data_IF_610854070213
#
_entry.id   IF_610854070213
#
_cell.length_a   1.000
_cell.length_b   1.000
_cell.length_c   1.000
_cell.angle_alpha   90.00
_cell.angle_beta   90.00
_cell.angle_gamma   90.00
#
_symmetry.space_group_name_H-M   'P 1'
#
loop_
_entity.id
_entity.type
_entity.pdbx_description
1 polymer ?
#
# COMPACT_ATOMS: atom_id res chain seq x y z
N UNK A 1 -71.11 -4.24 -2.12
CA UNK A 1 -70.78 -2.76 -2.75
C UNK A 1 -68.83 -2.78 -3.29
N UNK A 2 -68.94 -2.58 -4.23
CA UNK A 2 -67.09 -3.02 -4.81
C UNK A 2 -66.51 -1.50 -4.09
N UNK A 3 -65.57 -1.80 -3.36
CA UNK A 3 -64.60 -0.87 -3.52
C UNK A 3 -64.25 0.06 -4.42
N UNK A 4 -63.95 1.43 -4.83
CA UNK A 4 -63.39 2.51 -5.63
C UNK A 4 -62.21 2.27 -5.10
N UNK A 5 -60.89 1.09 -5.83
CA UNK A 5 -59.84 1.85 -5.85
C UNK A 5 -59.34 3.62 -6.29
N UNK A 6 -58.26 3.43 -5.44
CA UNK A 6 -57.92 5.16 -5.23
C UNK A 6 -56.68 5.24 -6.57
N UNK A 7 -57.21 5.40 -7.72
CA UNK A 7 -56.79 5.67 -9.24
C UNK A 7 -56.40 7.09 -9.27
N UNK A 8 -55.95 7.57 -8.33
CA UNK A 8 -56.05 8.82 -8.19
C UNK A 8 -54.88 9.49 -9.45
N UNK A 9 -54.60 10.43 -10.33
CA UNK A 9 -53.85 10.64 -10.94
C UNK A 9 -52.26 11.63 -10.65
N UNK A 10 -52.50 11.62 -8.75
CA UNK A 10 -51.61 12.21 -8.03
C UNK A 10 -51.05 11.15 -7.49
N UNK A 11 -51.55 10.07 -7.33
CA UNK A 11 -50.86 8.99 -6.58
C UNK A 11 -49.85 8.72 -7.55
N UNK A 12 -49.71 8.56 -9.07
CA UNK A 12 -49.43 7.56 -9.85
C UNK A 12 -48.06 8.93 -10.08
N UNK A 13 -48.07 10.18 -9.85
CA UNK A 13 -47.16 11.05 -10.08
C UNK A 13 -46.10 11.18 -8.70
N UNK A 14 -46.39 11.36 -7.21
CA UNK A 14 -46.07 10.70 -6.85
C UNK A 14 -45.63 9.77 -6.43
N UNK A 15 -45.89 8.50 -6.58
CA UNK A 15 -45.02 7.32 -6.75
C UNK A 15 -43.99 7.44 -7.75
N UNK A 16 -43.90 7.64 -8.92
CA UNK A 16 -43.13 8.46 -10.01
C UNK A 16 -42.20 9.53 -9.87
N UNK A 17 -42.28 10.76 -8.96
CA UNK A 17 -41.31 11.24 -8.78
C UNK A 17 -40.90 10.83 -7.36
N UNK A 18 -41.12 9.53 -6.37
CA UNK A 18 -40.44 8.97 -5.39
C UNK A 18 -39.40 7.86 -5.89
N UNK A 19 -39.61 7.34 -6.83
CA UNK A 19 -38.62 6.63 -7.30
C UNK A 19 -37.55 7.06 -8.94
N UNK A 20 -37.73 8.78 -9.30
CA UNK A 20 -37.02 9.24 -9.75
C UNK A 20 -36.05 9.74 -8.79
N UNK A 21 -36.85 10.33 -7.51
CA UNK A 21 -35.37 11.03 -6.48
C UNK A 21 -34.42 9.58 -6.26
N UNK A 22 -34.90 8.20 -5.88
CA UNK A 22 -34.50 7.09 -5.15
C UNK A 22 -33.40 6.73 -5.96
N UNK A 23 -33.70 7.12 -7.87
CA UNK A 23 -32.75 7.24 -8.95
C UNK A 23 -31.25 7.73 -9.15
N UNK A 24 -32.15 9.00 -8.25
CA UNK A 24 -30.98 10.38 -8.04
C UNK A 24 -30.10 10.40 -6.67
N UNK A 25 -30.46 9.32 -6.32
CA UNK A 25 -29.48 9.88 -4.65
C UNK A 25 -28.56 8.34 -4.44
N UNK A 26 -28.70 7.52 -5.80
CA UNK A 26 -27.26 6.95 -5.63
C UNK A 26 -26.30 7.29 -6.76
N UNK A 27 -25.83 8.42 -6.93
CA UNK A 27 -24.33 8.88 -7.03
C UNK A 27 -23.67 8.37 -5.99
N UNK A 28 -23.03 6.85 -6.73
CA UNK A 28 -21.92 6.19 -5.63
C UNK A 28 -20.77 7.20 -5.67
N UNK A 29 -20.31 7.69 -4.17
CA UNK A 29 -19.42 8.45 -4.29
C UNK A 29 -18.36 7.57 -4.67
N UNK A 30 -17.43 7.55 -5.80
CA UNK A 30 -16.40 6.94 -6.25
C UNK A 30 -15.53 7.73 -5.20
N UNK A 31 -15.38 6.42 -4.03
CA UNK A 31 -14.25 6.67 -3.40
C UNK A 31 -13.22 6.21 -3.78
N UNK A 32 -12.10 7.13 -3.35
CA UNK A 32 -10.67 7.63 -4.19
C UNK A 32 -9.80 6.06 -4.16
N UNK A 33 -9.74 4.77 -4.69
CA UNK A 33 -9.41 3.76 -5.55
C UNK A 33 -8.02 3.44 -5.96
N UNK A 34 -6.73 3.23 -5.47
CA UNK A 34 -5.49 2.77 -6.46
C UNK A 34 -5.62 1.45 -6.49
N UNK A 35 -5.29 0.68 -7.44
CA UNK A 35 -5.23 -0.42 -8.26
C UNK A 35 -3.69 -0.94 -7.20
N UNK A 36 -3.96 -1.90 -6.41
CA UNK A 36 -2.77 -2.42 -5.93
C UNK A 36 -1.65 -2.99 -7.42
N UNK A 37 -0.39 -2.83 -7.03
CA UNK A 37 0.84 -2.72 -7.59
C UNK A 37 0.20 -4.14 -8.67
N UNK A 38 0.99 -4.30 -9.78
CA UNK A 38 0.50 -5.48 -10.55
C UNK A 38 1.80 -6.82 -10.27
N UNK A 39 2.78 -6.37 -9.69
CA UNK A 39 4.10 -7.17 -9.31
C UNK A 39 4.88 -6.81 -7.83
N UNK A 40 4.92 -7.77 -7.37
CA UNK A 40 5.89 -7.48 -6.34
C UNK A 40 6.88 -8.49 -6.02
N UNK A 41 7.67 -8.70 -6.62
CA UNK A 41 8.88 -9.84 -7.31
C UNK A 41 10.05 -9.60 -6.24
N UNK A 42 10.23 -10.43 -5.77
CA UNK A 42 11.71 -10.98 -4.96
C UNK A 42 12.53 -12.11 -5.15
N UNK A 43 13.59 -11.62 -5.63
CA UNK A 43 14.51 -12.38 -6.56
C UNK A 43 15.88 -12.48 -6.37
N UNK A 44 16.76 -13.31 -5.31
CA UNK A 44 17.59 -13.24 -5.01
C UNK A 44 18.02 -11.65 -4.26
N UNK A 45 19.00 -10.87 -4.58
CA UNK A 45 19.39 -9.73 -4.17
C UNK A 45 18.63 -8.43 -4.96
N UNK A 46 17.35 -8.71 -5.18
CA UNK A 46 16.57 -7.95 -6.16
C UNK A 46 15.32 -7.77 -5.54
N UNK A 47 14.71 -6.54 -5.05
CA UNK A 47 13.01 -6.46 -4.93
C UNK A 47 12.62 -5.51 -6.09
N UNK A 48 11.51 -5.68 -7.07
CA UNK A 48 11.13 -5.50 -8.10
C UNK A 48 9.72 -5.41 -7.95
N UNK A 49 9.10 -4.04 -8.56
CA UNK A 49 7.73 -3.46 -8.40
C UNK A 49 7.20 -3.37 -9.37
N UNK A 50 6.30 -3.05 -9.68
CA UNK A 50 5.41 -2.74 -11.24
C UNK A 50 4.24 -2.39 -10.89
N UNK A 51 3.78 -0.78 -11.31
CA UNK A 51 2.87 -0.60 -11.07
C UNK A 51 1.48 -1.15 -11.99
N UNK A 52 0.03 -1.34 -11.78
CA UNK A 52 -0.74 -1.33 -12.52
C UNK A 52 -1.08 -0.35 -13.65
N UNK A 53 -1.83 -1.22 -14.75
CA UNK A 53 -1.77 -0.18 -15.73
C UNK A 53 -3.52 0.68 -15.56
N UNK A 54 -3.87 0.07 -14.68
CA UNK A 54 -5.72 0.63 -14.52
C UNK A 54 -5.10 1.94 -13.53
N UNK A 55 -4.62 2.24 -13.07
CA UNK A 55 -3.67 3.67 -12.54
C UNK A 55 -3.69 4.05 -13.23
N UNK A 56 -4.03 4.27 -14.60
CA UNK A 56 -3.83 5.41 -15.32
C UNK A 56 -4.96 5.73 -15.83
N UNK A 57 -5.96 4.32 -15.49
CA UNK A 57 -7.30 4.98 -15.86
C UNK A 57 -8.30 6.27 -15.64
N UNK A 58 -8.73 7.11 -17.15
CA UNK A 58 -8.64 8.75 -16.25
C UNK A 58 -10.57 8.72 -16.03
N UNK A 59 -10.76 7.50 -16.22
CA UNK A 59 -12.51 7.20 -16.05
C UNK A 59 -12.90 7.16 -14.45
N UNK A 60 -11.87 6.93 -13.82
CA UNK A 60 -12.18 6.85 -12.08
C UNK A 60 -12.16 8.21 -11.15
N UNK A 61 -12.18 9.30 -12.18
CA UNK A 61 -12.35 10.42 -11.39
C UNK A 61 -11.37 11.59 -11.01
N UNK A 62 -11.45 12.78 -11.46
CA UNK A 62 -10.58 13.84 -10.81
C UNK A 62 -10.09 13.89 -9.11
N UNK A 63 -10.18 13.02 -8.39
CA UNK A 63 -10.54 12.78 -7.43
C UNK A 63 -9.43 12.43 -6.74
N UNK A 64 -8.35 11.70 -7.37
CA UNK A 64 -7.40 11.27 -6.56
C UNK A 64 -5.81 11.31 -7.92
N UNK A 65 -4.99 11.21 -7.99
CA UNK A 65 -3.70 11.09 -8.11
C UNK A 65 -2.98 9.93 -7.97
N UNK A 66 -2.53 9.29 -8.63
CA UNK A 66 -1.56 8.09 -8.29
C UNK A 66 -0.51 9.00 -8.22
N UNK A 67 1.01 8.34 -7.22
CA UNK A 67 2.21 8.94 -7.45
C UNK A 67 3.03 8.30 -7.58
N UNK A 68 2.88 7.09 -7.22
CA UNK A 68 4.04 6.12 -7.30
C UNK A 68 3.75 4.29 -6.20
N UNK A 69 4.91 3.82 -6.07
CA UNK A 69 4.41 2.84 -5.07
C UNK A 69 5.28 2.77 -3.81
N UNK A 70 4.84 2.57 -2.57
CA UNK A 70 4.93 2.49 -1.45
C UNK A 70 5.74 1.05 -0.82
N UNK A 71 6.91 0.66 -0.59
CA UNK A 71 7.10 -0.68 -0.02
C UNK A 71 7.41 -0.91 1.03
N UNK A 72 6.75 -1.07 2.18
CA UNK A 72 6.52 -1.67 3.55
C UNK A 72 7.49 -2.94 3.82
N UNK A 73 8.77 -2.75 4.72
CA UNK A 73 9.08 -3.28 5.45
C UNK A 73 8.92 -3.55 6.81
N UNK A 74 9.90 -5.08 7.54
CA UNK A 74 10.45 -5.43 8.40
C UNK A 74 11.62 -6.34 8.37
N UNK A 75 12.68 -6.38 9.49
CA UNK A 75 13.77 -7.51 9.15
C UNK A 75 13.69 -7.99 10.61
N UNK A 76 14.12 -8.80 10.54
CA UNK A 76 14.17 -10.22 11.74
C UNK A 76 15.77 -10.69 11.61
N UNK A 77 15.85 -11.27 13.04
CA UNK A 77 17.00 -12.19 12.49
C UNK A 77 16.67 -12.91 12.80
N UNK A 78 15.41 -13.60 13.01
CA UNK A 78 14.76 -14.81 13.33
C UNK A 78 13.72 -15.70 12.08
N UNK A 79 13.86 -16.65 10.96
CA UNK A 79 13.48 -16.66 10.08
C UNK A 79 11.75 -17.33 10.70
N UNK A 80 11.92 -17.90 11.85
CA UNK A 80 10.34 -18.10 12.25
C UNK A 80 9.16 -17.39 12.37
N UNK A 81 9.98 -16.25 12.98
CA UNK A 81 9.08 -14.88 13.35
C UNK A 81 8.95 -14.08 12.24
N UNK A 82 10.04 -13.92 11.18
CA UNK A 82 9.74 -13.54 9.73
C UNK A 82 8.29 -14.32 8.82
N UNK A 83 8.93 -15.40 9.35
CA UNK A 83 7.31 -16.34 8.71
C UNK A 83 6.04 -16.13 9.13
N UNK A 84 5.94 -15.97 10.54
CA UNK A 84 4.66 -15.59 11.06
C UNK A 84 4.13 -14.22 10.79
N UNK A 85 4.85 -13.32 11.23
CA UNK A 85 4.56 -12.18 10.79
C UNK A 85 4.02 -12.12 8.92
N UNK A 86 4.95 -12.15 8.16
CA UNK A 86 4.35 -12.55 6.91
C UNK A 86 3.45 -13.45 6.80
N UNK A 87 2.66 -14.64 7.18
CA UNK A 87 1.58 -15.24 7.37
C UNK A 87 0.57 -14.62 7.75
N UNK A 88 0.47 -13.87 8.78
CA UNK A 88 -0.21 -12.98 9.49
C UNK A 88 -0.45 -11.55 8.54
N UNK A 89 -0.15 -11.07 7.75
CA UNK A 89 -0.55 -10.11 6.56
C UNK A 89 -1.16 -10.75 5.57
N UNK A 90 -0.37 -12.13 4.85
CA UNK A 90 -1.71 -12.24 4.32
C UNK A 90 -2.98 -13.14 4.48
N UNK A 91 -2.91 -12.96 6.10
CA UNK A 91 -4.33 -13.51 6.35
C UNK A 91 -5.34 -12.36 6.08
N UNK A 92 -4.52 -11.54 6.65
CA UNK A 92 -5.10 -9.56 6.62
C UNK A 92 -5.68 -9.04 5.58
N UNK A 93 -5.07 -9.19 4.84
CA UNK A 93 -5.20 -9.14 3.26
C UNK A 93 -5.69 -9.27 2.60
N UNK A 94 -6.12 -10.71 2.85
CA UNK A 94 -7.60 -11.27 2.42
C UNK A 94 -8.68 -11.62 3.41
N UNK A 95 -8.35 -10.67 4.28
CA UNK A 95 -9.87 -10.66 5.05
C UNK A 95 -10.45 -9.13 5.44
N UNK A 96 -12.06 -9.83 4.96
CA UNK A 96 -12.49 -8.40 4.59
C UNK A 96 -12.86 -7.96 6.57
N UNK A 97 -12.32 -7.93 7.65
CA UNK A 97 -11.86 -7.52 9.03
C UNK A 97 -11.42 -6.01 9.03
N UNK A 98 -10.60 -5.41 7.77
CA UNK A 98 -9.76 -4.63 7.05
C UNK A 98 -10.43 -3.81 6.05
N UNK A 99 -11.73 -3.63 5.95
CA UNK A 99 -12.24 -2.87 5.17
C UNK A 99 -12.00 -2.15 4.28
N UNK A 100 -10.62 -1.44 4.79
CA UNK A 100 -9.91 -0.30 4.06
C UNK A 100 -8.32 -0.60 3.79
N UNK A 101 -7.79 -0.27 3.01
CA UNK A 101 -6.19 -0.49 3.16
C UNK A 101 -5.61 0.10 4.59
N UNK A 102 -6.11 1.93 4.51
CA UNK A 102 -5.71 2.57 5.59
C UNK A 102 -5.60 1.98 6.85
N UNK A 103 -6.51 0.91 7.15
CA UNK A 103 -6.76 0.06 8.62
C UNK A 103 -5.69 -1.13 8.31
N UNK A 104 -5.60 -1.73 7.23
CA UNK A 104 -4.18 -2.70 6.70
C UNK A 104 -2.59 -1.92 7.37
N UNK A 105 -2.60 -0.89 6.85
CA UNK A 105 -1.60 0.08 7.26
C UNK A 105 -1.39 0.38 8.66
N UNK A 106 -1.95 1.07 8.85
CA UNK A 106 -2.02 1.19 10.39
C UNK A 106 -1.44 -0.39 11.61
N UNK A 107 -2.24 -1.06 10.47
CA UNK A 107 -2.11 -2.67 11.17
C UNK A 107 -0.79 -2.61 11.12
N UNK A 108 0.00 -2.64 10.32
CA UNK A 108 1.26 -3.29 10.03
C UNK A 108 2.32 -2.20 10.11
N UNK A 109 1.74 -1.09 10.77
CA UNK A 109 2.99 -0.24 10.97
C UNK A 109 3.01 -0.49 12.46
N UNK A 110 1.19 -0.94 13.44
CA UNK A 110 2.13 -1.21 14.54
C UNK A 110 2.38 -2.72 14.72
N UNK A 111 2.84 -3.25 13.69
CA UNK A 111 3.54 -4.48 13.97
C UNK A 111 5.05 -4.06 13.67
N UNK A 112 5.53 -2.82 13.45
CA UNK A 112 6.34 -2.63 12.97
C UNK A 112 7.14 -2.38 11.92
N UNK A 113 6.54 -2.22 10.77
CA UNK A 113 6.80 -2.23 9.55
C UNK A 113 6.58 -0.64 9.05
N UNK A 114 8.38 -0.09 8.99
CA UNK A 114 8.22 0.97 7.93
C UNK A 114 7.91 0.64 6.54
N UNK A 115 7.93 2.49 6.00
CA UNK A 115 7.75 2.79 4.82
C UNK A 115 9.85 2.71 4.29
N UNK A 116 9.87 2.04 3.11
CA UNK A 116 11.17 2.31 2.76
C UNK A 116 11.28 2.96 1.92
N UNK A 117 11.74 4.39 2.55
CA UNK A 117 11.62 6.11 1.94
C UNK A 117 12.69 6.81 2.56
N UNK A 118 13.27 7.58 1.20
CA UNK A 118 14.28 8.41 1.48
C UNK A 118 14.33 9.67 2.85
N UNK A 119 14.62 9.49 3.51
CA UNK A 119 14.65 10.26 4.79
C UNK A 119 14.48 12.02 4.40
N UNK A 120 15.43 12.22 3.31
CA UNK A 120 15.77 13.43 3.09
C UNK A 120 14.99 14.35 2.06
N UNK A 121 13.99 15.12 2.09
CA UNK A 121 12.81 15.68 1.17
C UNK A 121 11.52 15.92 1.68
N UNK A 122 10.59 16.11 0.84
CA UNK A 122 9.36 16.06 1.09
C UNK A 122 9.02 14.58 1.30
N UNK A 123 8.13 14.27 1.79
CA UNK A 123 7.41 13.19 1.61
C UNK A 123 7.17 12.55 0.08
N UNK A 124 7.67 11.59 -0.56
CA UNK A 124 7.53 10.75 -1.82
C UNK A 124 7.58 8.99 -1.56
N UNK A 125 6.94 8.29 -2.25
CA UNK A 125 6.62 7.33 -2.23
C UNK A 125 8.09 6.41 -2.59
N UNK A 126 8.28 5.35 -2.52
CA UNK A 126 9.41 4.22 -2.08
C UNK A 126 10.08 4.34 -3.58
N UNK A 127 9.06 4.23 -4.38
CA UNK A 127 9.38 4.22 -6.07
C UNK A 127 8.64 5.47 -6.63
N UNK A 128 8.87 6.97 -7.24
CA UNK A 128 8.52 7.26 -7.96
C UNK A 128 8.06 6.97 -9.22
N UNK A 129 6.98 6.57 -9.55
CA UNK A 129 6.48 6.56 -11.20
C UNK A 129 5.03 7.26 -11.69
N UNK A 130 5.23 7.72 -12.67
CA UNK A 130 4.00 8.07 -13.40
C UNK A 130 2.78 6.50 -13.32
N UNK A 131 1.68 7.31 -13.60
CA UNK A 131 0.31 5.77 -13.29
C UNK A 131 0.71 5.43 -14.65
N UNK A 132 1.10 6.42 -16.33
CA UNK A 132 1.28 5.60 -17.38
C UNK A 132 2.20 4.39 -17.16
N UNK A 133 3.24 3.98 -16.44
CA UNK A 133 4.49 3.45 -16.23
C UNK A 133 4.11 2.18 -15.59
N UNK A 134 4.43 1.14 -16.41
CA UNK A 134 3.89 0.08 -16.28
C UNK A 134 5.54 -0.89 -16.36
N UNK A 135 6.67 -0.24 -16.35
CA UNK A 135 7.73 -1.00 -16.59
C UNK A 135 8.18 -1.59 -14.97
N UNK A 136 8.85 -2.80 -15.02
CA UNK A 136 9.41 -3.32 -14.29
C UNK A 136 10.25 -2.13 -13.42
N UNK A 137 10.28 -1.56 -11.88
CA UNK A 137 11.18 -0.93 -11.41
C UNK A 137 11.92 -1.96 -10.19
N UNK A 138 13.32 -2.13 -10.54
CA UNK A 138 14.34 -2.85 -9.16
C UNK A 138 15.43 -2.09 -8.18
N UNK A 139 14.67 -2.08 -7.13
CA UNK A 139 15.92 -2.29 -5.95
C UNK A 139 17.11 -3.19 -6.19
N UNK A 140 17.95 -3.26 -6.07
CA UNK A 140 19.13 -3.56 -5.75
C UNK A 140 19.66 -3.70 -4.43
N UNK A 141 18.89 -5.06 -3.70
CA UNK A 141 19.40 -4.66 -2.00
C UNK A 141 20.91 -5.06 -1.43
N UNK A 142 22.04 -4.92 -2.30
CA UNK A 142 23.35 -4.98 -2.30
C UNK A 142 23.91 -3.57 -1.88
N UNK A 143 22.82 -2.60 -2.68
CA UNK A 143 23.00 -1.04 -3.04
C UNK A 143 22.21 -0.19 -2.38
N UNK A 144 20.67 -0.86 -2.04
CA UNK A 144 19.06 -0.31 -2.01
C UNK A 144 19.21 1.00 -3.66
N UNK A 145 19.63 0.57 -4.10
CA UNK A 145 19.65 1.78 -5.15
C UNK A 145 18.18 1.27 -6.02
N UNK A 146 17.45 2.11 -6.66
CA UNK A 146 16.73 1.34 -7.53
C UNK A 146 17.59 2.04 -8.77
N UNK A 147 17.25 0.90 -9.92
CA UNK A 147 17.74 0.60 -10.98
C UNK A 147 17.11 2.44 -11.89
N UNK A 148 18.52 3.06 -12.18
CA UNK A 148 18.26 4.64 -12.76
C UNK A 148 18.54 5.52 -11.60
N UNK A 149 19.28 5.00 -10.30
CA UNK A 149 20.51 5.86 -9.81
C UNK A 149 20.04 6.63 -8.85
N UNK A 150 18.81 6.32 -7.89
CA UNK A 150 18.65 6.98 -6.56
C UNK A 150 18.20 6.13 -5.55
N UNK A 151 19.11 6.42 -4.71
CA UNK A 151 19.24 5.82 -3.20
C UNK A 151 17.78 5.66 -2.79
N UNK A 152 17.32 4.40 -2.43
CA UNK A 152 16.17 4.21 -1.05
C UNK A 152 16.95 4.67 0.02
N UNK A 153 16.66 5.86 1.17
CA UNK A 153 16.76 5.38 2.53
C UNK A 153 15.82 5.07 3.12
N UNK A 154 15.86 4.99 4.55
CA UNK A 154 14.91 4.67 5.31
C UNK A 154 13.88 5.95 6.14
N UNK A 155 12.58 5.90 6.67
CA UNK A 155 12.37 7.14 7.38
C UNK A 155 11.98 6.03 9.09
N UNK A 156 12.29 6.70 10.08
CA UNK A 156 11.64 6.06 11.72
C UNK A 156 13.34 6.08 12.45
N UNK A 157 14.13 6.31 11.93
CA UNK A 157 15.40 6.58 13.26
C UNK A 157 15.27 7.67 13.25
N UNK A 158 15.91 7.88 15.06
CA UNK A 158 15.99 9.12 15.94
C UNK A 158 17.77 9.00 15.51
N UNK A 159 18.37 8.56 14.41
CA UNK A 159 19.92 8.74 14.26
C UNK A 159 19.80 8.49 12.48
N UNK A 160 20.33 9.78 12.23
CA UNK A 160 20.35 10.42 10.84
C UNK A 160 21.71 9.41 10.01
N UNK A 161 22.11 8.51 10.32
CA UNK A 161 22.94 7.36 9.62
C UNK A 161 22.72 6.00 9.00
N UNK A 162 21.85 5.58 9.49
CA UNK A 162 21.63 4.07 9.26
C UNK A 162 20.91 4.09 7.18
N UNK A 163 21.98 4.04 6.56
CA UNK A 163 21.90 3.95 5.38
C UNK A 163 21.77 2.39 5.39
N UNK A 164 20.61 1.62 4.42
CA UNK A 164 20.09 0.31 4.45
C UNK A 164 21.62 -0.61 3.99
N UNK A 165 22.53 0.16 3.62
CA UNK A 165 23.84 -0.70 3.56
C UNK A 165 24.80 -0.70 4.79
N UNK A 166 24.20 -0.13 5.94
CA UNK A 166 25.04 -0.20 7.28
C UNK A 166 23.71 -1.59 7.66
N UNK A 167 24.79 -2.74 7.59
CA UNK A 167 23.74 -3.79 8.66
C UNK A 167 23.88 -3.72 9.96
N UNK A 168 24.41 -2.68 10.71
CA UNK A 168 24.09 -2.74 12.04
C UNK A 168 22.56 -2.30 12.60
N UNK A 169 21.91 -3.67 13.11
CA UNK A 169 20.80 -3.11 13.63
C UNK A 169 20.84 -3.26 15.22
N UNK A 170 20.00 -2.24 15.80
CA UNK A 170 20.15 -1.95 17.63
C UNK A 170 18.53 -2.68 17.88
N UNK A 171 18.31 -3.59 18.69
CA UNK A 171 17.20 -3.85 19.38
C UNK A 171 15.90 -3.34 19.96
N UNK A 172 16.46 -1.75 19.63
CA UNK A 172 15.36 -0.71 19.66
C UNK A 172 14.92 -0.01 18.57
N UNK A 173 15.50 -0.59 17.71
CA UNK A 173 15.27 -0.20 15.86
C UNK A 173 13.30 -0.66 15.56
N UNK A 174 12.99 0.52 14.86
CA UNK A 174 11.41 -0.05 15.31
C UNK A 174 10.99 -0.85 14.26
N UNK A 175 11.89 -0.87 12.82
CA UNK A 175 11.59 -2.06 11.24
C UNK A 175 12.63 -3.05 11.95
N UNK A 176 13.20 -3.83 13.05
CA UNK A 176 13.46 -4.51 13.22
C UNK A 176 13.18 -5.58 14.68
N UNK A 177 13.54 -7.25 14.33
CA UNK A 177 13.27 -8.01 15.38
C UNK A 177 13.88 -8.64 15.93
N UNK A 178 14.72 -8.47 16.51
CA UNK A 178 16.57 -9.44 17.01
C UNK A 178 16.72 -8.91 18.40
N UNK A 179 18.04 -9.37 18.41
CA UNK A 179 19.13 -8.97 19.52
C UNK A 179 20.17 -7.85 19.08
N UNK A 180 20.57 -6.94 19.11
CA UNK A 180 21.72 -6.00 18.55
C UNK A 180 23.16 -6.89 18.12
N UNK A 181 22.98 -6.29 16.67
CA UNK A 181 23.93 -6.57 15.79
C UNK A 181 25.03 -5.32 15.01
N UNK A 182 26.18 -6.36 14.86
CA UNK A 182 26.70 -5.76 14.07
C UNK A 182 26.99 -5.54 12.77
N UNK A 183 25.79 -6.49 12.12
CA UNK A 183 25.63 -6.92 10.77
C UNK A 183 25.85 -8.07 10.55
N UNK A 184 26.91 -8.78 11.64
CA UNK A 184 27.41 -10.07 11.13
C UNK A 184 25.61 -11.34 11.12
N UNK A 185 25.70 -12.31 10.24
CA UNK A 185 24.93 -13.21 10.23
C UNK A 185 23.97 -12.98 8.61
N UNK A 186 22.84 -13.99 8.99
CA UNK A 186 22.24 -13.99 7.72
C UNK A 186 20.43 -13.92 8.88
N UNK A 187 19.80 -12.06 7.84
CA UNK A 187 18.61 -11.71 8.66
C UNK A 187 17.28 -11.43 7.08
N UNK A 188 16.25 -11.93 7.57
CA UNK A 188 15.05 -11.92 7.05
C UNK A 188 14.26 -10.56 6.52
N UNK A 189 13.98 -10.14 5.49
CA UNK A 189 13.18 -9.15 4.81
C UNK A 189 12.01 -9.64 5.07
N UNK A 190 10.70 -8.81 5.58
CA UNK A 190 9.21 -9.05 5.21
C UNK A 190 8.89 -8.10 4.44
N UNK A 191 8.01 -7.89 3.24
CA UNK A 191 7.96 -6.96 2.66
C UNK A 191 6.66 -6.91 2.07
N UNK A 192 5.83 -6.28 1.84
CA UNK A 192 4.54 -5.72 1.14
C UNK A 192 4.27 -4.69 0.25
N UNK A 193 3.91 -4.02 -0.63
CA UNK A 193 3.56 -3.06 -1.26
C UNK A 193 2.85 -2.40 -1.51
N UNK A 194 2.21 -1.03 -1.62
CA UNK A 194 0.83 -0.70 -2.05
C UNK A 194 1.08 0.65 -2.88
N UNK A 195 0.15 1.00 -3.96
CA UNK A 195 -0.14 1.91 -4.39
C UNK A 195 -0.64 3.09 -3.86
N UNK A 196 0.79 4.04 -4.08
CA UNK A 196 0.06 5.65 -2.96
C UNK A 196 0.05 6.30 -4.64
N UNK A 197 -0.99 7.65 -3.54
CA UNK A 197 -1.65 8.42 -4.39
C UNK A 197 -2.39 9.73 -3.35
N UNK A 198 -2.36 10.52 -3.68
CA UNK A 198 -2.73 12.15 -3.05
C UNK A 198 -4.77 11.96 -3.82
N UNK A 199 -5.52 12.35 -2.73
CA UNK A 199 -7.02 12.66 -2.99
C UNK A 199 -6.68 14.01 -3.07
N UNK A 200 -8.00 14.52 -3.46
CA UNK A 200 -8.19 15.69 -4.01
C UNK A 200 -7.99 16.79 -2.89
N UNK A 201 -8.08 16.77 -1.67
CA UNK A 201 -6.92 17.43 -0.62
C UNK A 201 -5.77 17.11 -0.29
N UNK A 202 -4.99 16.45 -0.87
CA UNK A 202 -3.72 15.98 -0.74
C UNK A 202 -3.56 14.86 0.08
N UNK A 203 -5.24 14.25 0.85
CA UNK A 203 -4.63 13.20 1.69
C UNK A 203 -4.06 12.02 1.33
N UNK A 204 -3.59 11.31 1.95
CA UNK A 204 -2.94 9.60 1.17
C UNK A 204 -3.86 9.23 0.98
N UNK A 205 -3.71 8.76 -0.28
CA UNK A 205 -4.69 7.17 -0.94
C UNK A 205 -3.70 5.88 -0.99
N UNK A 206 -4.21 5.12 -0.82
CA UNK A 206 -3.66 3.50 -0.61
C UNK A 206 -4.33 2.68 -1.23
N UNK A 207 -3.87 1.66 -1.90
CA UNK A 207 -4.74 0.37 -2.70
C UNK A 207 -4.49 -1.05 -1.32
N UNK A 208 -4.98 -1.89 -1.88
CA UNK A 208 -5.16 -2.85 -1.03
C UNK A 208 -3.34 -3.73 -1.31
N UNK A 209 -2.33 -4.22 -0.46
CA UNK A 209 -1.58 -5.01 -0.70
C UNK A 209 -0.90 -5.63 -1.33
N UNK A 210 0.06 -5.90 -1.87
CA UNK A 210 0.60 -6.93 -2.48
C UNK A 210 1.64 -7.50 -1.51
N UNK A 211 1.84 -8.33 -0.84
CA UNK A 211 2.56 -9.38 0.21
C UNK A 211 3.78 -10.54 -0.88
N UNK A 212 4.75 -9.83 -0.52
CA UNK A 212 5.82 -10.58 -1.44
C UNK A 212 5.79 -12.07 -1.57
N UNK A 213 6.00 -13.08 -2.26
CA UNK A 213 5.40 -14.24 -2.45
C UNK A 213 7.06 -14.69 -0.89
N UNK A 214 8.27 -14.12 -1.53
CA UNK A 214 9.19 -14.79 -0.36
C UNK A 214 9.52 -14.04 0.64
N UNK A 215 10.54 -14.33 1.92
CA UNK A 215 11.42 -13.24 2.68
C UNK A 215 12.78 -13.33 1.56
N UNK A 216 13.23 -11.76 1.98
CA UNK A 216 14.19 -11.95 1.17
C UNK A 216 15.66 -12.22 1.96
N UNK A 217 16.81 -12.75 1.96
CA UNK A 217 17.58 -13.16 3.08
C UNK A 217 18.66 -12.50 2.64
N UNK A 218 19.90 -11.83 3.60
CA UNK A 218 20.65 -10.96 3.30
C UNK A 218 21.48 -11.46 4.27
#
# INVERSE_FOLDING_TARGET
MRGKGVNSLYGKIMLALGFALLWSGCGISTTAYLYPPANLIVSGSQISVQNNGANYEPSEGLKQTFKGIDIYYRIFQNNLAAGNLKSDLITRASSTYYDSPDAFISYAEGRGLCIMRKATGPARPTVDMEASDESLHTIVTSTWILDGGTRVVRDGFTSPKNDFSEKTFASTDQDYEGEASSGEGIFYLVLFAVSYGEDSIGAPVYSDPVIASSIVEF
#
